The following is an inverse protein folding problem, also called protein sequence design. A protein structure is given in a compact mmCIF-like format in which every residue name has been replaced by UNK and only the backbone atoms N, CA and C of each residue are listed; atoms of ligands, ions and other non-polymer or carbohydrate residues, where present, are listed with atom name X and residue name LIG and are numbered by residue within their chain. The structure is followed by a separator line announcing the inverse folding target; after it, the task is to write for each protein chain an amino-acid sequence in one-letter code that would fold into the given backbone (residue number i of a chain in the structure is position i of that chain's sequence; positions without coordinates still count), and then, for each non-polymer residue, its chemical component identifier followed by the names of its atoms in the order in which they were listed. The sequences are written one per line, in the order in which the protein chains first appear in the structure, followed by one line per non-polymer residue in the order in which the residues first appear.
data_IF_755348394222
#
_entry.id   IF_755348394222
#
_cell.length_a   1.000
_cell.length_b   1.000
_cell.length_c   1.000
_cell.angle_alpha   90.00
_cell.angle_beta   90.00
_cell.angle_gamma   90.00
#
_symmetry.space_group_name_H-M   'P 1'
#
loop_
_entity.id
_entity.type
_entity.pdbx_description
1 polymer ?
#
# COMPACT_ATOMS: atom_id res chain seq x y z
N UNK A 1 -24.70 54.89 -47.19
CA UNK A 1 -23.58 55.08 -46.55
C UNK A 1 -24.26 54.06 -45.10
N UNK A 2 -23.39 52.94 -44.89
CA UNK A 2 -23.04 52.17 -43.68
C UNK A 2 -24.79 52.07 -42.73
N UNK A 3 -24.88 50.39 -43.33
CA UNK A 3 -25.68 49.51 -42.81
C UNK A 3 -25.18 49.35 -41.01
N UNK A 4 -25.47 49.87 -39.71
CA UNK A 4 -25.04 49.47 -38.42
C UNK A 4 -25.29 48.02 -38.32
N UNK A 5 -24.65 46.72 -37.98
CA UNK A 5 -24.60 45.73 -37.29
C UNK A 5 -24.88 46.03 -36.01
N UNK A 6 -25.60 45.54 -34.65
CA UNK A 6 -25.48 45.37 -33.51
C UNK A 6 -25.88 43.81 -33.30
N UNK A 7 -24.92 43.42 -33.19
CA UNK A 7 -24.43 41.72 -32.80
C UNK A 7 -24.73 41.84 -30.94
N UNK A 8 -25.56 41.70 -30.30
CA UNK A 8 -26.07 41.74 -28.99
C UNK A 8 -25.73 40.22 -28.55
N UNK A 9 -24.59 39.81 -27.95
CA UNK A 9 -23.87 38.65 -27.80
C UNK A 9 -24.55 38.37 -26.36
N UNK A 10 -25.07 36.80 -26.93
CA UNK A 10 -25.51 35.89 -25.55
C UNK A 10 -24.31 35.45 -24.85
N UNK A 11 -24.61 36.08 -23.62
CA UNK A 11 -23.13 35.51 -22.87
C UNK A 11 -23.96 34.24 -22.18
N UNK A 12 -23.83 33.22 -23.08
CA UNK A 12 -23.89 31.62 -22.37
C UNK A 12 -22.97 31.40 -20.91
N UNK A 13 -23.38 32.22 -19.97
CA UNK A 13 -23.27 31.71 -18.66
C UNK A 13 -23.12 29.56 -18.82
N UNK A 14 -21.82 29.49 -19.11
CA UNK A 14 -21.58 28.28 -19.48
C UNK A 14 -21.59 28.17 -17.32
N UNK A 15 -21.74 27.62 -16.32
CA UNK A 15 -22.00 26.82 -15.27
C UNK A 15 -20.30 25.85 -15.08
N UNK A 16 -19.54 26.57 -14.77
CA UNK A 16 -18.42 26.24 -14.05
C UNK A 16 -18.93 24.84 -13.19
N UNK A 17 -19.83 23.97 -13.40
CA UNK A 17 -19.59 22.36 -12.83
C UNK A 17 -18.47 22.52 -12.61
N UNK A 18 -17.62 22.42 -10.82
CA UNK A 18 -16.65 22.12 -10.79
C UNK A 18 -16.93 20.65 -10.66
N UNK A 19 -16.13 19.74 -11.92
CA UNK A 19 -16.79 18.58 -11.82
C UNK A 19 -14.91 18.31 -10.82
N UNK A 20 -15.87 18.39 -9.37
CA UNK A 20 -14.93 17.28 -8.39
C UNK A 20 -14.62 16.18 -9.00
N UNK A 21 -13.51 16.40 -9.79
CA UNK A 21 -12.69 15.09 -10.06
C UNK A 21 -12.64 14.36 -8.48
N UNK A 22 -13.63 14.03 -7.62
CA UNK A 22 -13.20 13.23 -6.45
C UNK A 22 -12.39 12.05 -6.82
N UNK A 23 -10.94 12.37 -6.13
CA UNK A 23 -10.16 11.46 -6.61
C UNK A 23 -10.39 10.04 -5.42
N UNK A 24 -10.98 9.33 -6.14
CA UNK A 24 -11.53 8.08 -5.73
C UNK A 24 -10.64 7.53 -4.45
N UNK A 25 -9.44 8.34 -4.07
CA UNK A 25 -8.35 7.62 -3.10
C UNK A 25 -8.90 7.44 -2.26
N UNK A 26 -8.37 6.63 -1.03
CA UNK A 26 -8.83 6.44 0.48
C UNK A 26 -8.70 7.23 1.79
N UNK A 27 -8.25 8.27 1.07
CA UNK A 27 -8.21 9.77 1.83
C UNK A 27 -7.28 9.48 3.31
N UNK A 28 -8.67 9.59 4.51
CA UNK A 28 -8.04 9.30 5.81
C UNK A 28 -8.33 8.30 5.71
N UNK A 29 -8.83 7.30 5.64
CA UNK A 29 -8.57 5.74 5.95
C UNK A 29 -7.49 5.38 5.45
N UNK A 30 -6.80 5.89 4.27
CA UNK A 30 -5.20 5.22 4.35
C UNK A 30 -4.31 5.83 5.02
N UNK A 31 -4.50 7.21 5.37
CA UNK A 31 -3.31 8.19 6.39
C UNK A 31 -3.53 7.28 7.68
N UNK A 32 -4.78 6.80 8.30
CA UNK A 32 -4.74 5.81 9.62
C UNK A 32 -4.18 4.45 8.84
N UNK A 33 -4.09 3.79 7.88
CA UNK A 33 -3.80 2.64 7.43
C UNK A 33 -2.44 2.67 7.40
N UNK A 34 -1.47 3.26 6.96
CA UNK A 34 0.01 3.86 6.85
C UNK A 34 0.79 2.77 7.92
N UNK A 35 0.92 3.42 9.06
CA UNK A 35 1.83 3.38 9.90
C UNK A 35 1.63 2.05 10.19
N UNK A 36 0.36 1.15 10.61
CA UNK A 36 0.15 -0.11 11.08
C UNK A 36 0.39 -1.21 9.55
N UNK A 37 0.64 -0.90 8.15
CA UNK A 37 0.81 -1.19 6.74
C UNK A 37 2.02 -1.64 6.60
N UNK A 38 2.85 -0.44 7.08
CA UNK A 38 4.22 -0.11 7.17
C UNK A 38 4.84 -1.33 8.36
N UNK A 39 4.48 -1.41 9.52
CA UNK A 39 4.91 -2.63 10.54
C UNK A 39 4.74 -3.83 9.99
N UNK A 40 3.40 -3.84 9.42
CA UNK A 40 3.14 -5.27 8.88
C UNK A 40 4.31 -5.65 7.61
N UNK A 41 4.49 -4.86 6.65
CA UNK A 41 5.79 -5.23 5.77
C UNK A 41 6.83 -5.16 6.36
N UNK A 42 7.61 -4.59 7.17
CA UNK A 42 8.61 -4.60 7.54
C UNK A 42 8.91 -5.71 8.53
N UNK A 43 7.99 -5.98 9.48
CA UNK A 43 7.75 -7.79 10.00
C UNK A 43 7.76 -8.50 8.92
N UNK A 44 6.97 -8.83 7.57
CA UNK A 44 7.50 -9.66 6.78
C UNK A 44 8.58 -9.77 6.24
N UNK A 45 9.40 -8.52 5.46
CA UNK A 45 10.80 -8.55 5.19
C UNK A 45 11.64 -9.11 6.29
N UNK A 46 11.67 -8.79 7.61
CA UNK A 46 12.63 -8.89 8.39
C UNK A 46 12.42 -11.07 8.53
N UNK A 47 11.18 -11.45 8.54
CA UNK A 47 10.99 -12.97 8.27
C UNK A 47 11.87 -13.50 7.21
N UNK A 48 11.00 -12.82 6.02
CA UNK A 48 12.33 -13.43 4.92
C UNK A 48 13.95 -13.11 4.85
N UNK A 49 14.41 -12.37 6.00
CA UNK A 49 15.63 -11.76 6.11
C UNK A 49 16.65 -13.24 6.89
N UNK A 50 15.47 -13.23 7.65
CA UNK A 50 15.89 -14.08 8.95
C UNK A 50 16.28 -15.78 8.37
N UNK A 51 15.65 -16.09 7.07
CA UNK A 51 15.55 -17.21 6.52
C UNK A 51 15.60 -17.08 4.78
N UNK A 52 16.79 -16.85 4.23
CA UNK A 52 16.80 -16.18 3.31
C UNK A 52 17.54 -17.26 2.37
N UNK A 53 17.11 -18.58 2.76
CA UNK A 53 17.58 -19.68 1.61
C UNK A 53 17.12 -19.87 0.08
N UNK A 54 16.08 -19.19 0.04
CA UNK A 54 15.39 -19.11 -1.32
C UNK A 54 15.92 -17.52 -1.97
N UNK A 55 16.36 -16.46 -1.25
CA UNK A 55 16.77 -15.04 -1.86
C UNK A 55 18.23 -15.64 -2.62
N UNK A 56 18.43 -14.96 -4.04
CA UNK A 56 19.19 -14.27 -4.33
C UNK A 56 20.48 -13.01 -3.49
N UNK A 57 21.49 -12.41 -3.35
CA UNK A 57 22.16 -11.73 -2.45
C UNK A 57 21.68 -10.25 -3.23
N UNK A 58 20.95 -9.92 -4.36
CA UNK A 58 20.08 -8.93 -4.97
C UNK A 58 19.00 -8.72 -4.04
N UNK A 59 18.33 -9.86 -3.82
CA UNK A 59 16.85 -10.07 -3.15
C UNK A 59 17.14 -9.32 -1.99
N UNK A 60 18.48 -9.47 -0.94
CA UNK A 60 18.89 -9.84 0.12
C UNK A 60 19.01 -8.36 0.43
N UNK A 61 19.69 -7.55 -0.64
CA UNK A 61 20.55 -6.14 -0.94
C UNK A 61 19.01 -5.46 -0.59
N UNK A 62 18.28 -5.76 -1.29
CA UNK A 62 17.06 -4.88 -1.53
C UNK A 62 16.04 -5.03 -0.55
N UNK A 63 15.73 -6.02 0.35
CA UNK A 63 15.00 -6.21 1.72
C UNK A 63 16.09 -5.18 2.77
N UNK A 64 17.35 -5.04 2.78
CA UNK A 64 17.76 -4.36 3.54
C UNK A 64 17.46 -3.15 3.27
N UNK A 65 17.20 -2.54 2.41
CA UNK A 65 17.60 -1.39 1.82
C UNK A 65 16.32 -0.85 2.03
N UNK A 66 15.18 -1.47 1.38
CA UNK A 66 13.27 -1.21 2.33
C UNK A 66 13.55 -1.13 3.86
N UNK A 67 13.66 -2.10 4.16
CA UNK A 67 13.65 -1.97 5.76
C UNK A 67 14.66 -0.76 6.20
N UNK A 68 15.97 -0.61 5.94
CA UNK A 68 16.26 0.79 6.27
C UNK A 68 15.72 2.18 6.37
N UNK A 69 14.66 1.89 4.81
CA UNK A 69 13.92 2.68 4.61
C UNK A 69 12.89 2.94 5.33
N UNK A 70 12.52 1.50 5.39
CA UNK A 70 11.15 1.77 6.15
C UNK A 70 11.45 2.65 7.53
N UNK A 71 12.28 1.67 8.14
CA UNK A 71 12.53 2.67 9.55
C UNK A 71 12.93 3.81 9.63
N UNK A 72 13.14 4.30 8.97
CA UNK A 72 13.50 5.91 8.59
C UNK A 72 12.34 6.37 8.77
N UNK A 73 11.53 6.30 7.63
CA UNK A 73 10.12 6.85 7.77
C UNK A 73 9.08 6.66 8.99
N UNK A 74 9.29 5.39 9.52
CA UNK A 74 8.47 4.84 10.98
C UNK A 74 8.20 5.44 12.44
N UNK A 75 9.21 6.54 11.99
CA UNK A 75 8.71 7.16 13.34
C UNK A 75 7.88 8.21 12.97
N UNK A 76 7.90 8.97 11.76
CA UNK A 76 6.83 10.24 11.39
C UNK A 76 5.69 9.70 10.79
N UNK A 77 5.20 8.44 10.65
CA UNK A 77 4.02 7.52 10.25
C UNK A 77 3.62 7.20 11.60
N UNK A 78 4.32 7.03 12.91
CA UNK A 78 3.79 6.97 13.94
C UNK A 78 3.27 8.08 14.77
N UNK A 79 4.16 9.36 14.09
CA UNK A 79 3.21 10.41 14.85
C UNK A 79 1.96 10.98 13.64
N UNK A 80 2.28 10.91 12.70
CA UNK A 80 0.69 10.93 11.93
C UNK A 80 -0.12 10.26 12.53
N UNK A 81 0.01 8.75 12.74
CA UNK A 81 -1.41 7.82 13.20
C UNK A 81 -1.40 8.18 14.56
N UNK A 82 -0.90 8.78 15.78
CA UNK A 82 -1.06 9.39 16.78
C UNK A 82 -1.91 10.28 16.89
N UNK A 83 -1.91 11.26 15.90
CA UNK A 83 -2.72 12.03 16.09
C UNK A 83 -3.57 12.03 15.81
N UNK A 84 -3.78 11.19 14.30
CA UNK A 84 -5.50 10.34 13.69
C UNK A 84 -6.13 9.89 14.67
N UNK A 85 -5.50 9.33 15.79
CA UNK A 85 -5.70 7.77 16.46
C UNK A 85 -6.09 8.48 18.00
N UNK A 86 -5.19 9.12 18.48
CA UNK A 86 -4.57 9.23 19.91
C UNK A 86 -4.51 8.16 20.63
N UNK A 87 -3.95 7.21 19.96
CA UNK A 87 -3.67 5.96 20.36
C UNK A 87 -2.32 5.75 21.38
N UNK A 88 -1.56 6.45 21.49
CA UNK A 88 -0.50 6.94 22.19
C UNK A 88 0.83 5.81 22.40
N UNK A 89 1.13 6.51 20.88
CA UNK A 89 2.38 5.59 20.34
C UNK A 89 3.22 5.20 21.60
N UNK A 90 3.93 3.81 21.58
CA UNK A 90 4.63 3.37 22.20
C UNK A 90 6.54 3.92 21.72
N UNK A 91 7.13 5.03 21.59
CA UNK A 91 7.93 5.53 21.03
C UNK A 91 9.48 4.69 21.70
N UNK A 92 9.39 4.03 22.72
CA UNK A 92 10.39 2.71 23.42
C UNK A 92 10.35 2.00 22.15
N UNK A 93 9.72 1.47 22.07
CA UNK A 93 9.35 -0.13 21.09
C UNK A 93 9.77 0.30 20.02
N UNK A 94 9.67 1.30 19.29
CA UNK A 94 10.01 1.45 18.10
C UNK A 94 12.25 2.10 18.35
N UNK A 95 12.23 2.84 19.12
CA UNK A 95 13.71 2.99 19.25
C UNK A 95 14.23 1.50 19.74
N UNK A 96 13.83 0.90 20.00
CA UNK A 96 14.01 -0.55 20.39
C UNK A 96 14.37 -1.68 19.01
N UNK A 97 13.49 -1.27 18.03
CA UNK A 97 13.06 -2.14 16.77
C UNK A 97 14.29 -1.30 15.99
N UNK A 98 14.66 0.18 16.46
CA UNK A 98 15.69 0.92 15.22
C UNK A 98 17.17 0.04 15.66
N UNK A 99 17.18 -0.16 17.07
CA UNK A 99 18.68 -0.29 17.93
C UNK A 99 18.66 -1.76 17.46
N UNK A 100 17.70 -2.76 17.73
CA UNK A 100 17.72 -4.08 16.95
C UNK A 100 18.08 -4.24 15.71
N UNK A 101 17.59 -3.48 14.92
CA UNK A 101 18.30 -3.18 13.27
C UNK A 101 19.54 -2.79 13.13
N UNK A 102 20.30 -1.88 14.06
CA UNK A 102 21.30 -1.86 13.78
C UNK A 102 22.37 -2.34 14.35
N UNK A 103 21.99 -3.31 15.16
CA UNK A 103 22.95 -4.49 15.99
C UNK A 103 22.90 -5.41 15.12
N UNK A 104 22.37 -5.63 14.07
CA UNK A 104 21.78 -6.92 12.70
C UNK A 104 21.06 -7.87 13.65
N UNK A 105 20.28 -7.49 14.88
CA UNK A 105 19.73 -8.50 15.51
C UNK A 105 18.34 -8.51 15.12
N UNK A 106 18.14 -9.11 13.62
CA UNK A 106 17.17 -9.55 13.23
C UNK A 106 15.91 -10.39 13.98
N UNK A 107 16.11 -11.17 14.55
CA UNK A 107 15.17 -11.84 15.62
C UNK A 107 14.87 -10.92 16.46
N UNK A 108 15.58 -10.28 16.91
CA UNK A 108 14.58 -8.88 17.95
C UNK A 108 13.76 -8.15 17.85
N UNK A 109 14.47 -7.90 15.95
CA UNK A 109 14.02 -6.71 15.03
C UNK A 109 12.47 -7.52 15.14
N UNK A 110 12.10 -8.67 14.30
CA UNK A 110 11.10 -9.35 13.83
C UNK A 110 10.32 -9.08 15.30
N UNK A 111 10.56 -9.88 16.26
CA UNK A 111 9.75 -9.45 17.03
C UNK A 111 8.72 -8.14 17.77
N UNK A 112 10.07 -7.88 17.80
CA UNK A 112 9.54 -5.82 18.21
C UNK A 112 8.75 -5.37 16.97
N UNK A 113 8.86 -5.74 16.09
CA UNK A 113 7.80 -5.46 14.63
C UNK A 113 6.68 -5.89 14.71
N UNK A 114 6.87 -7.25 15.41
CA UNK A 114 5.38 -8.10 15.22
C UNK A 114 4.65 -7.95 16.74
N UNK A 115 5.61 -7.12 17.80
CA UNK A 115 4.99 -6.84 18.94
C UNK A 115 3.79 -5.27 18.61
N UNK A 116 4.61 -4.29 17.43
CA UNK A 116 4.04 -3.28 17.14
C UNK A 116 2.74 -3.48 16.17
N UNK A 117 2.85 -4.48 15.44
CA UNK A 117 1.76 -5.04 14.81
C UNK A 117 0.55 -5.78 15.41
N UNK A 118 1.02 -6.04 16.52
CA UNK A 118 -0.35 -6.32 17.76
C UNK A 118 -0.95 -5.23 17.84
N UNK A 119 -0.58 -4.22 18.70
CA UNK A 119 -0.43 -2.98 19.14
C UNK A 119 -1.10 -2.33 18.62
N UNK A 120 -1.22 -1.85 17.16
CA UNK A 120 -1.17 -0.79 16.33
C UNK A 120 -2.04 -1.46 15.24
N UNK A 121 -3.12 -2.32 15.09
CA UNK A 121 -3.93 -3.19 14.36
C UNK A 121 -3.71 -2.42 12.66
N UNK A 122 -3.97 -2.99 11.99
CA UNK A 122 -4.26 -2.59 10.54
C UNK A 122 -5.63 -3.25 10.80
N UNK A 123 -6.71 -1.90 10.47
CA UNK A 123 -8.70 -2.14 10.20
C UNK A 123 -8.31 -3.22 8.99
N UNK A 124 -8.31 -4.25 8.61
CA UNK A 124 -8.55 -5.34 7.64
C UNK A 124 -10.28 -5.19 7.41
N UNK A 125 -10.92 -5.16 8.45
CA UNK A 125 -12.24 -5.02 7.77
C UNK A 125 -12.73 -4.57 6.78
N UNK A 126 -12.57 -3.47 6.81
CA UNK A 126 -13.30 -2.28 5.96
C UNK A 126 -12.21 -2.76 4.35
N UNK A 127 -11.47 -3.61 3.94
CA UNK A 127 -10.94 -3.99 3.20
C UNK A 127 -11.29 -5.58 2.32
N UNK A 128 -11.95 -5.87 3.27
CA UNK A 128 -12.17 -7.54 3.62
C UNK A 128 -12.65 -7.97 2.12
N UNK A 129 -12.16 -9.26 1.23
CA UNK A 129 -12.81 -9.48 -0.16
C UNK A 129 -13.88 -9.80 -0.24
N UNK A 130 -14.58 -10.35 0.83
CA UNK A 130 -16.00 -10.87 1.05
C UNK A 130 -16.89 -9.45 0.80
N UNK A 131 -16.53 -8.05 0.98
CA UNK A 131 -17.28 -7.33 0.63
C UNK A 131 -16.82 -6.45 -0.76
N UNK A 132 -16.55 -7.61 -1.50
CA UNK A 132 -16.10 -6.71 -2.73
C UNK A 132 -17.35 -7.18 -3.62
N UNK A 133 -18.07 -6.08 -4.56
CA UNK A 133 -19.05 -6.26 -5.50
C UNK A 133 -19.00 -7.10 -6.66
N UNK A 134 -19.60 -7.25 -7.36
CA UNK A 134 -19.72 -7.63 -8.95
C UNK A 134 -18.71 -6.27 -9.70
N UNK A 135 -19.10 -5.29 -9.77
CA UNK A 135 -18.55 -4.14 -10.41
C UNK A 135 -16.84 -4.25 -9.50
N UNK A 136 -16.91 -4.34 -8.65
CA UNK A 136 -15.19 -4.31 -7.90
C UNK A 136 -14.50 -5.20 -8.70
N UNK A 137 -14.93 -6.95 -8.85
CA UNK A 137 -14.14 -7.74 -8.96
C UNK A 137 -13.73 -7.24 -10.54
N UNK A 138 -14.87 -7.03 -10.92
CA UNK A 138 -14.51 -6.41 -12.68
C UNK A 138 -13.28 -5.22 -12.78
N UNK A 139 -13.63 -4.46 -12.09
CA UNK A 139 -12.63 -3.25 -12.31
C UNK A 139 -10.82 -3.71 -11.67
N UNK A 140 -11.25 -4.85 -10.58
CA UNK A 140 -10.25 -5.61 -10.40
C UNK A 140 -9.25 -6.51 -11.50
N UNK A 141 -9.95 -6.97 -12.17
CA UNK A 141 -9.19 -7.98 -13.29
C UNK A 141 -8.97 -6.84 -14.27
N UNK A 142 -9.53 -5.46 -14.57
CA UNK A 142 -9.16 -4.73 -15.83
C UNK A 142 -7.61 -3.85 -15.04
N UNK A 143 -8.03 -4.00 -13.51
CA UNK A 143 -6.81 -3.04 -13.46
C UNK A 143 -5.21 -4.22 -12.89
N UNK A 144 -5.73 -5.44 -13.09
CA UNK A 144 -4.70 -6.68 -12.82
C UNK A 144 -4.15 -6.50 -14.27
N UNK A 145 -5.02 -7.06 -15.87
CA UNK A 145 -4.86 -6.70 -16.70
C UNK A 145 -3.61 -5.43 -17.47
N UNK A 146 -4.22 -4.60 -16.49
CA UNK A 146 -3.49 -3.28 -17.19
C UNK A 146 -2.45 -3.10 -16.65
N UNK A 147 -1.83 -3.35 -15.44
CA UNK A 147 -0.98 -2.28 -14.70
C UNK A 147 -0.27 -3.40 -14.09
N UNK A 148 -0.82 -4.37 -13.76
CA UNK A 148 -0.30 -5.31 -12.64
C UNK A 148 0.53 -6.32 -13.05
N UNK A 149 0.23 -7.17 -14.22
CA UNK A 149 0.76 -8.44 -14.86
C UNK A 149 1.66 -8.05 -15.22
N UNK A 150 2.11 -7.26 -15.88
CA UNK A 150 2.93 -6.63 -16.62
C UNK A 150 4.51 -6.94 -16.09
N UNK A 151 4.48 -6.14 -14.78
CA UNK A 151 5.61 -6.21 -14.09
C UNK A 151 5.67 -7.44 -13.11
N UNK A 152 4.62 -8.15 -12.37
CA UNK A 152 4.76 -8.90 -11.43
C UNK A 152 4.61 -10.40 -12.13
N UNK A 153 5.74 -10.52 -12.94
CA UNK A 153 6.62 -12.06 -13.61
C UNK A 153 7.72 -12.57 -13.33
N UNK A 154 8.34 -11.66 -11.94
CA UNK A 154 9.31 -11.98 -11.14
C UNK A 154 9.65 -13.50 -10.68
N UNK A 155 11.10 -14.29 -10.70
CA UNK A 155 10.72 -15.32 -9.96
C UNK A 155 11.78 -15.36 -8.70
N UNK A 156 11.24 -15.86 -6.98
CA UNK A 156 11.98 -16.03 -5.86
C UNK A 156 13.46 -16.36 -6.52
N UNK A 157 14.63 -15.89 -5.80
CA UNK A 157 15.98 -16.49 -6.46
C UNK A 157 16.45 -15.51 -7.72
N UNK A 158 15.44 -14.75 -7.81
CA UNK A 158 16.08 -14.05 -9.56
C UNK A 158 17.24 -13.10 -9.28
N UNK A 159 18.07 -12.69 -9.90
CA UNK A 159 18.86 -11.89 -9.68
C UNK A 159 18.97 -10.38 -9.80
N UNK A 160 17.67 -9.81 -8.60
CA UNK A 160 17.57 -8.40 -8.45
C UNK A 160 17.09 -8.05 -7.48
N UNK A 161 17.11 -6.65 -7.58
CA UNK A 161 16.90 -5.62 -6.24
C UNK A 161 15.56 -5.94 -5.32
N UNK A 162 14.63 -5.73 -6.26
CA UNK A 162 13.24 -5.70 -5.82
C UNK A 162 12.52 -6.26 -6.74
N UNK A 163 12.80 -7.46 -6.97
CA UNK A 163 11.69 -8.36 -8.05
C UNK A 163 10.46 -8.44 -8.03
N UNK A 164 8.93 -7.96 -9.05
CA UNK A 164 8.25 -7.96 -8.64
C UNK A 164 7.25 -9.85 -8.64
N UNK A 165 7.16 -10.10 -8.29
CA UNK A 165 6.85 -11.79 -7.80
C UNK A 165 5.17 -11.20 -8.54
N UNK A 166 4.99 -13.00 -9.04
CA UNK A 166 3.50 -13.11 -9.02
C UNK A 166 2.68 -12.46 -8.31
N UNK A 167 1.51 -11.66 -7.77
CA UNK A 167 0.53 -11.13 -6.71
C UNK A 167 -0.12 -11.94 -6.31
N UNK A 168 -0.69 -13.23 -7.02
CA UNK A 168 -1.14 -14.26 -6.90
C UNK A 168 -0.75 -15.17 -5.76
N UNK A 169 0.47 -15.22 -6.21
CA UNK A 169 1.75 -16.24 -5.41
C UNK A 169 2.56 -15.70 -4.29
N UNK A 170 2.16 -14.20 -4.15
CA UNK A 170 2.41 -13.74 -2.95
C UNK A 170 0.99 -13.58 -1.88
N UNK A 171 -0.12 -13.36 -2.29
CA UNK A 171 -1.05 -14.10 -2.01
C UNK A 171 -1.69 -14.81 -1.16
N UNK A 172 -0.94 -15.62 -1.95
CA UNK A 172 -0.99 -17.23 -1.07
C UNK A 172 -0.03 -17.92 -0.32
N UNK A 173 1.12 -17.31 -0.42
CA UNK A 173 2.10 -16.98 0.38
C UNK A 173 2.68 -16.26 1.98
N UNK A 174 1.85 -15.30 1.62
CA UNK A 174 2.22 -14.70 3.05
C UNK A 174 0.71 -14.53 3.76
N UNK A 175 0.80 -13.90 5.08
CA UNK A 175 -0.87 -13.34 5.89
C UNK A 175 -1.64 -12.26 5.15
N UNK A 176 -2.78 -12.78 4.96
CA UNK A 176 -3.81 -11.68 4.64
C UNK A 176 -3.31 -10.45 4.56
N UNK A 177 -3.04 -9.63 5.72
CA UNK A 177 -3.04 -8.80 6.84
C UNK A 177 -1.66 -7.78 5.62
N UNK A 178 -0.49 -8.97 5.73
CA UNK A 178 0.53 -8.27 4.84
C UNK A 178 0.99 -8.16 3.56
N UNK A 179 -0.63 -9.10 2.32
CA UNK A 179 -0.79 -8.88 1.24
C UNK A 179 -1.05 -7.51 1.20
N UNK A 180 -2.52 -7.31 2.09
CA UNK A 180 -3.21 -6.04 2.02
C UNK A 180 -2.46 -4.58 2.12
N UNK A 181 -1.50 -5.08 3.35
CA UNK A 181 -0.31 -3.50 3.59
C UNK A 181 0.59 -3.55 2.65
N UNK A 182 0.87 -4.36 1.48
CA UNK A 182 2.03 -4.15 0.46
C UNK A 182 0.79 -3.35 -0.45
N UNK A 183 -0.17 -3.99 -0.79
CA UNK A 183 -1.48 -2.78 -2.12
C UNK A 183 -1.78 -2.10 -1.15
N UNK A 184 -1.86 -1.32 -0.18
CA UNK A 184 -2.12 0.10 0.65
C UNK A 184 -0.41 1.11 0.40
N UNK A 185 0.46 -0.27 0.47
CA UNK A 185 1.60 1.04 1.06
C UNK A 185 2.45 0.88 -0.68
N UNK A 186 2.52 0.25 -1.30
CA UNK A 186 2.86 -0.35 -2.43
C UNK A 186 2.50 0.22 -4.01
N UNK A 187 1.25 0.43 -4.00
CA UNK A 187 0.48 1.31 -5.04
C UNK A 187 0.67 2.82 -4.84
N UNK A 188 1.78 3.83 -5.43
CA UNK A 188 1.54 5.36 -5.61
C UNK A 188 0.99 5.74 -7.06
N UNK A 189 0.25 6.59 -6.98
CA UNK A 189 -0.46 7.86 -8.08
C UNK A 189 0.81 8.32 -8.63
N UNK A 190 0.20 9.82 -9.60
CA UNK A 190 1.54 10.47 -9.96
C UNK A 190 2.11 11.85 -9.05
N UNK A 191 2.92 12.40 -9.80
CA UNK A 191 2.43 13.58 -8.99
C UNK A 191 1.97 14.57 -8.45
N UNK A 192 0.95 15.15 -9.34
CA UNK A 192 -0.13 15.41 -9.62
C UNK A 192 -1.18 15.33 -8.28
N UNK A 193 -1.25 14.19 -8.07
CA UNK A 193 -1.67 13.03 -6.90
C UNK A 193 -1.26 13.46 -5.55
N UNK A 194 -0.04 13.87 -5.52
CA UNK A 194 1.26 13.85 -4.28
C UNK A 194 1.42 12.62 -4.12
N UNK A 195 1.57 11.23 -4.98
CA UNK A 195 2.01 10.21 -5.17
C UNK A 195 1.07 9.68 -4.27
N UNK A 196 -0.34 9.84 -3.52
CA UNK A 196 -1.27 9.15 -3.28
C UNK A 196 -1.65 8.16 -3.57
N UNK A 197 -2.48 6.97 -3.31
CA UNK A 197 -2.82 5.61 -3.42
C UNK A 197 -3.92 5.97 -4.58
N UNK A 198 -4.07 5.57 -5.71
CA UNK A 198 -4.51 5.87 -6.72
C UNK A 198 -5.94 4.99 -6.37
N UNK A 199 -5.76 3.56 -5.72
CA UNK A 199 -7.01 2.92 -5.87
C UNK A 199 -8.39 3.14 -4.69
N UNK A 200 -9.39 2.76 -5.48
CA UNK A 200 -10.38 2.98 -4.14
C UNK A 200 -10.35 1.90 -3.37
N UNK A 201 -11.47 1.83 -2.69
CA UNK A 201 -11.99 1.32 -1.62
C UNK A 201 -12.43 -0.38 -2.22
N UNK A 202 -13.25 0.35 -3.21
CA UNK A 202 -13.26 -0.97 -4.21
C UNK A 202 -12.51 -1.86 -4.79
N UNK A 203 -12.05 -1.09 -5.18
CA UNK A 203 -10.61 -1.64 -6.19
C UNK A 203 -9.66 -3.08 -5.03
N UNK A 204 -9.37 -1.67 -3.84
CA UNK A 204 -8.58 -2.81 -3.22
C UNK A 204 -9.54 -4.32 -2.95
N UNK A 205 -10.90 -4.06 -2.18
CA UNK A 205 -11.81 -5.21 -2.16
C UNK A 205 -11.52 -6.07 -3.18
N UNK A 206 -11.60 -5.92 -4.22
CA UNK A 206 -11.77 -6.36 -5.57
C UNK A 206 -10.37 -7.37 -5.99
N UNK A 207 -9.24 -6.35 -5.97
CA UNK A 207 -8.11 -6.84 -5.71
C UNK A 207 -7.35 -8.24 -4.35
N UNK A 208 -8.19 -8.01 -3.45
CA UNK A 208 -8.25 -8.93 -2.39
C UNK A 208 -8.63 -9.92 -2.75
N UNK A 209 -9.74 -10.18 -3.27
CA UNK A 209 -11.34 -11.26 -3.50
C UNK A 209 -10.33 -11.70 -5.24
N UNK A 210 -9.61 -11.21 -5.86
CA UNK A 210 -8.90 -11.69 -7.17
C UNK A 210 -7.58 -12.35 -6.69
N UNK A 211 -7.08 -12.07 -6.18
CA UNK A 211 -6.33 -12.98 -5.74
C UNK A 211 -6.42 -13.85 -4.30
N UNK A 212 -7.15 -13.74 -3.73
CA UNK A 212 -7.33 -14.49 -3.14
C UNK A 212 -8.61 -15.49 -2.97
N UNK A 213 -9.73 -15.18 -3.44
CA UNK A 213 -10.89 -16.03 -3.74
C UNK A 213 -10.47 -17.02 -4.53
N UNK A 214 -9.60 -17.27 -5.38
CA UNK A 214 -9.31 -18.62 -5.40
C UNK A 214 -8.46 -19.88 -4.43
N UNK A 215 -8.80 -19.62 -3.11
CA UNK A 215 -8.40 -20.32 -2.11
C UNK A 215 -9.29 -21.44 -1.48
N UNK A 216 -10.54 -21.27 -2.01
CA UNK A 216 -11.89 -21.78 -1.76
C UNK A 216 -11.79 -22.92 -2.24
N UNK A 217 -11.11 -24.41 -1.76
CA UNK A 217 -11.51 -25.46 -1.86
C UNK A 217 -12.47 -25.77 -0.53
#
# INVERSE_FOLDING_TARGET
MFKSFVIAGCIAAAGLCPAAVFCAGLGTTLDRARFPSEVLILRGDLQRLISPAALSPAEVTGLEGRIKSALTGLSWLALEYDALTRSGIDRKLLQDLDRSWAKRDLVSAEALADELSRRYTLNSAIFSAGRAGAEDLERARELDLQLCQGCHTDKVGTEKILPAYPLREMAANMPSEEFLARLLSGVRGASDTALANPLSLGDIRGLLRLYQGDTVD
#
